data_IF_836058231891
#
_entry.id   IF_836058231891
#
_cell.length_a   1.000
_cell.length_b   1.000
_cell.length_c   1.000
_cell.angle_alpha   90.00
_cell.angle_beta   90.00
_cell.angle_gamma   90.00
#
_symmetry.space_group_name_H-M   'P 1'
#
loop_
_entity.id
_entity.type
_entity.pdbx_description
1 polymer ?
#
# COMPACT_ATOMS: atom_id res chain seq x y z
N UNK A 1 12.18 22.04 11.13
CA UNK A 1 12.43 21.63 9.65
C UNK A 1 12.76 23.35 9.09
N UNK A 2 14.31 23.60 8.55
CA UNK A 2 14.02 24.67 8.14
C UNK A 2 13.21 25.02 6.84
N UNK A 3 12.21 25.96 6.12
CA UNK A 3 12.21 26.17 5.15
C UNK A 3 13.00 25.74 3.72
N UNK A 4 14.42 25.86 4.02
CA UNK A 4 15.36 25.99 3.02
C UNK A 4 15.32 23.82 3.05
N UNK A 5 15.03 22.58 3.85
CA UNK A 5 14.81 21.75 4.09
C UNK A 5 13.12 21.18 3.22
N UNK A 6 12.43 21.58 3.65
CA UNK A 6 11.12 21.92 3.16
C UNK A 6 11.03 22.17 1.49
N UNK A 7 11.67 22.75 1.30
CA UNK A 7 12.26 23.52 -0.80
C UNK A 7 12.97 22.27 -1.06
N UNK A 8 14.08 21.55 -0.18
CA UNK A 8 14.35 20.52 -0.75
C UNK A 8 13.85 19.18 -1.10
N UNK A 9 13.16 18.79 0.07
CA UNK A 9 12.34 17.95 -0.21
C UNK A 9 11.13 18.39 -1.31
N UNK A 10 10.52 19.61 -1.47
CA UNK A 10 9.84 19.88 -2.76
C UNK A 10 10.49 19.83 -3.90
N UNK A 11 11.88 19.95 -4.15
CA UNK A 11 12.52 19.87 -5.32
C UNK A 11 12.77 18.07 -5.37
N UNK A 12 12.51 17.13 -5.06
CA UNK A 12 12.65 16.09 -5.27
C UNK A 12 10.81 15.21 -6.04
N UNK A 13 10.06 16.24 -5.57
CA UNK A 13 9.10 16.02 -5.84
C UNK A 13 8.73 16.65 -7.06
N UNK A 14 8.55 15.96 -8.24
CA UNK A 14 8.15 17.10 -9.70
C UNK A 14 7.03 18.18 -9.37
N UNK A 15 6.55 18.79 -10.06
CA UNK A 15 5.48 19.53 -9.94
C UNK A 15 4.16 18.81 -10.30
N UNK A 16 3.31 18.28 -9.30
CA UNK A 16 2.82 17.18 -8.92
C UNK A 16 1.23 17.97 -9.88
N UNK A 17 1.24 19.10 -10.42
CA UNK A 17 0.23 20.39 -11.32
C UNK A 17 -0.30 19.70 -12.33
N UNK A 18 0.18 18.28 -13.05
CA UNK A 18 -0.62 17.51 -14.21
C UNK A 18 -0.75 16.06 -14.57
N UNK A 19 0.81 15.61 -13.87
CA UNK A 19 1.16 14.16 -13.46
C UNK A 19 1.97 13.28 -12.66
N UNK A 20 0.68 12.93 -11.72
CA UNK A 20 1.87 12.08 -10.82
C UNK A 20 3.60 11.59 -11.53
N UNK A 21 4.18 11.66 -11.02
CA UNK A 21 5.90 11.42 -11.89
C UNK A 21 6.33 10.84 -10.79
N UNK A 22 6.26 9.25 -11.32
CA UNK A 22 6.44 8.39 -10.55
C UNK A 22 8.30 7.81 -11.09
N UNK A 23 8.91 7.43 -10.12
CA UNK A 23 10.30 7.38 -10.15
C UNK A 23 10.14 5.59 -11.02
N UNK A 24 11.32 5.62 -11.64
CA UNK A 24 11.11 3.89 -12.51
C UNK A 24 10.94 2.98 -11.97
N UNK A 25 11.01 3.00 -10.52
CA UNK A 25 11.17 1.66 -9.73
C UNK A 25 9.87 1.64 -9.04
N UNK A 26 9.15 2.56 -9.20
CA UNK A 26 7.89 3.06 -8.35
C UNK A 26 6.87 2.71 -9.54
N UNK A 27 7.34 3.29 -10.60
CA UNK A 27 6.55 2.81 -11.88
C UNK A 27 6.57 0.90 -12.14
N UNK A 28 7.25 0.45 -12.17
CA UNK A 28 7.98 -1.13 -11.98
C UNK A 28 6.67 -1.46 -11.14
N UNK A 29 7.06 -1.16 -9.86
CA UNK A 29 5.73 -1.76 -9.09
C UNK A 29 4.39 -1.27 -9.09
N UNK A 30 3.97 -0.25 -9.39
CA UNK A 30 2.60 0.09 -9.94
C UNK A 30 2.43 -1.09 -11.24
N UNK A 31 2.93 -1.29 -12.29
CA UNK A 31 2.57 -2.00 -13.38
C UNK A 31 2.76 -3.69 -12.65
N UNK A 32 3.62 -3.58 -11.74
CA UNK A 32 3.45 -5.08 -11.77
C UNK A 32 2.03 -5.35 -10.99
N UNK A 33 1.42 -4.61 -10.31
CA UNK A 33 0.71 -4.96 -9.49
C UNK A 33 -0.87 -4.58 -10.53
N UNK A 34 -0.78 -3.70 -11.58
CA UNK A 34 -1.58 -3.72 -12.17
C UNK A 34 -1.68 -5.07 -13.27
N UNK A 35 -0.62 -5.60 -13.77
CA UNK A 35 -0.49 -6.78 -14.68
C UNK A 35 -0.98 -8.00 -14.01
N UNK A 36 -1.21 -8.06 -12.15
CA UNK A 36 -1.79 -9.03 -11.38
C UNK A 36 -3.13 -8.60 -11.47
N UNK A 37 -3.86 -7.44 -11.56
CA UNK A 37 -4.79 -7.46 -10.99
C UNK A 37 -5.88 -7.51 -12.20
N UNK A 38 -4.83 -6.93 -12.68
CA UNK A 38 -5.60 -7.33 -14.53
C UNK A 38 -6.08 -9.53 -14.67
N UNK A 39 -4.97 -10.19 -14.25
CA UNK A 39 -5.18 -11.37 -14.52
C UNK A 39 -5.51 -12.52 -13.64
N UNK A 40 -5.30 -11.86 -12.10
CA UNK A 40 -5.65 -12.52 -10.80
C UNK A 40 -6.41 -12.20 -9.90
N UNK A 41 -7.21 -12.75 -9.05
CA UNK A 41 -8.42 -12.00 -7.90
C UNK A 41 -7.64 -12.37 -6.66
N UNK A 42 -6.16 -13.40 -6.40
CA UNK A 42 -5.83 -13.51 -5.57
C UNK A 42 -4.98 -12.35 -4.62
N UNK A 43 -4.94 -11.74 -3.72
CA UNK A 43 -4.16 -11.37 -3.09
C UNK A 43 -2.51 -11.12 -3.09
N UNK A 44 -2.19 -10.24 -3.47
CA UNK A 44 -1.25 -9.99 -3.93
C UNK A 44 0.06 -8.81 -3.04
N UNK A 45 1.18 -8.96 -2.73
CA UNK A 45 2.26 -7.98 -2.27
C UNK A 45 3.26 -7.18 -3.30
N UNK A 46 3.47 -6.25 -2.53
CA UNK A 46 4.95 -5.47 -3.28
C UNK A 46 5.59 -5.08 -1.90
N UNK A 47 6.75 -5.75 -1.90
CA UNK A 47 8.08 -5.28 -1.14
C UNK A 47 8.98 -4.31 -1.46
N UNK A 48 8.56 -3.11 -0.68
CA UNK A 48 8.95 -1.30 -0.88
C UNK A 48 9.52 -1.48 0.68
N UNK A 49 11.11 -0.95 0.72
CA UNK A 49 11.59 -0.63 1.07
C UNK A 49 11.20 0.76 1.78
N UNK A 50 11.41 1.10 3.13
CA UNK A 50 11.36 2.14 4.21
C UNK A 50 12.08 3.59 3.04
N UNK A 51 10.92 4.18 2.72
CA UNK A 51 11.80 5.38 1.98
C UNK A 51 11.36 5.17 0.57
N UNK A 52 11.14 4.48 0.04
CA UNK A 52 10.53 3.98 -1.69
C UNK A 52 9.54 4.28 -2.04
N UNK A 53 8.84 5.45 -1.35
CA UNK A 53 7.76 6.56 -1.49
C UNK A 53 6.05 5.10 -1.49
N UNK A 54 6.09 3.98 -0.87
CA UNK A 54 5.05 3.46 -0.56
C UNK A 54 3.55 4.28 -0.72
N UNK A 55 3.51 5.32 -0.05
CA UNK A 55 2.02 6.25 -0.24
C UNK A 55 2.18 6.86 -1.88
N UNK A 56 2.80 7.04 -2.99
CA UNK A 56 2.86 7.24 -4.47
C UNK A 56 2.42 6.10 -5.12
N UNK A 57 2.65 5.11 -4.43
CA UNK A 57 2.69 3.66 -5.62
C UNK A 57 0.90 3.21 -4.82
N UNK A 58 1.00 3.19 -4.13
CA UNK A 58 -0.47 3.20 -3.71
C UNK A 58 -1.31 4.00 -4.25
N UNK A 59 -1.25 5.32 -4.22
CA UNK A 59 -1.95 6.64 -5.10
C UNK A 59 -2.16 6.22 -6.61
N UNK A 60 -0.76 6.02 -6.98
CA UNK A 60 -0.84 5.19 -8.32
C UNK A 60 -1.85 4.20 -8.67
N UNK A 61 -1.70 3.30 -8.13
CA UNK A 61 -2.48 1.94 -8.12
C UNK A 61 -4.13 2.52 -7.64
N UNK A 62 -4.51 3.38 -6.53
CA UNK A 62 -5.50 3.66 -6.87
C UNK A 62 -6.67 4.69 -7.58
N UNK A 63 -5.80 5.53 -8.25
CA UNK A 63 -6.33 5.90 -9.53
C UNK A 63 -6.25 5.38 -10.46
N UNK A 64 -5.45 4.68 -11.18
CA UNK A 64 -5.57 3.83 -12.58
C UNK A 64 -6.77 3.06 -11.73
N UNK A 65 -7.09 1.94 -11.03
CA UNK A 65 -7.72 1.33 -10.42
C UNK A 65 -9.20 2.02 -10.37
N UNK A 66 -9.80 3.31 -9.85
CA UNK A 66 -10.70 4.08 -9.88
C UNK A 66 -11.30 4.51 -11.72
N UNK A 67 -10.03 4.67 -12.42
CA UNK A 67 -10.20 5.01 -13.85
C UNK A 67 -10.69 4.10 -14.52
N UNK A 68 -10.34 2.85 -14.05
CA UNK A 68 -10.79 1.24 -15.09
C UNK A 68 -11.49 0.83 -14.56
N UNK A 69 -12.00 1.03 -13.43
CA UNK A 69 -12.88 -0.16 -12.78
C UNK A 69 -14.20 0.58 -12.48
N UNK A 70 -14.00 1.63 -12.66
CA UNK A 70 -15.37 2.71 -11.70
C UNK A 70 -15.32 2.51 -10.17
N UNK A 71 -14.54 1.95 -9.44
CA UNK A 71 -14.95 1.32 -8.19
C UNK A 71 -14.48 1.87 -6.80
N UNK A 72 -14.47 2.22 -5.59
CA UNK A 72 -14.23 2.77 -4.85
C UNK A 72 -12.94 2.21 -4.09
N UNK A 73 -11.64 2.75 -3.76
CA UNK A 73 -10.66 2.37 -3.18
C UNK A 73 -10.28 2.07 -1.51
N UNK A 74 -10.36 1.22 -0.55
CA UNK A 74 -10.03 1.45 0.39
C UNK A 74 -8.51 0.84 0.43
N UNK A 75 -8.08 1.92 1.29
CA UNK A 75 -6.57 1.82 1.75
C UNK A 75 -6.51 1.89 2.97
N UNK A 76 -6.35 0.28 3.77
CA UNK A 76 -6.17 0.49 5.43
C UNK A 76 -4.59 0.54 5.86
N UNK A 77 -4.75 1.07 6.76
CA UNK A 77 -3.47 1.90 7.30
C UNK A 77 -3.44 1.69 9.23
N UNK A 78 -2.31 1.07 9.21
CA UNK A 78 -2.03 0.01 10.78
C UNK A 78 -2.70 1.22 11.93
N UNK A 79 -2.41 2.67 11.91
CA UNK A 79 -2.49 3.44 12.84
C UNK A 79 -3.11 4.99 12.51
N UNK A 80 -3.73 5.62 12.81
CA UNK A 80 -4.13 7.17 12.66
C UNK A 80 -3.06 8.05 11.97
N UNK A 81 -2.10 7.98 12.84
CA UNK A 81 -0.98 8.61 12.16
C UNK A 81 -0.43 8.48 10.53
N UNK A 82 -0.52 7.75 10.30
CA UNK A 82 -0.08 7.03 9.23
C UNK A 82 -1.27 7.32 8.03
N UNK A 83 -2.41 7.17 8.80
CA UNK A 83 -4.29 7.60 7.59
C UNK A 83 -3.79 9.02 7.63
N UNK A 84 -3.68 9.72 8.67
CA UNK A 84 -3.38 11.16 8.64
C UNK A 84 -2.85 11.38 7.42
N UNK A 85 -1.44 10.63 7.65
CA UNK A 85 0.27 11.58 7.08
C UNK A 85 -0.06 11.56 5.15
N UNK A 86 -0.89 10.35 5.08
CA UNK A 86 -0.57 9.52 3.74
C UNK A 86 -2.43 10.21 3.21
N UNK A 87 -3.30 10.68 4.14
CA UNK A 87 -4.41 11.62 3.58
C UNK A 87 -3.82 12.45 3.00
N UNK A 88 -3.00 13.62 3.81
CA UNK A 88 -2.77 14.49 3.74
C UNK A 88 -1.87 14.68 2.30
N UNK A 89 -0.97 14.18 2.01
CA UNK A 89 0.35 13.58 0.60
C UNK A 89 -1.14 13.40 -0.16
N UNK A 90 -2.12 12.63 -0.09
CA UNK A 90 -3.36 12.63 -1.11
C UNK A 90 -3.80 13.96 -1.85
N UNK A 91 -4.19 14.46 -0.44
CA UNK A 91 -4.69 15.69 -1.17
C UNK A 91 -4.03 16.74 -1.52
N UNK A 92 -2.66 16.75 -1.14
CA UNK A 92 -1.64 17.61 -1.84
C UNK A 92 -1.27 17.66 -3.09
N UNK A 93 -1.62 16.44 -3.80
CA UNK A 93 -1.89 16.26 -5.19
C UNK A 93 -3.42 17.24 -6.10
N UNK A 94 -4.09 17.97 -5.07
CA UNK A 94 -5.21 18.10 -5.44
C UNK A 94 -6.59 17.12 -5.96
N UNK A 95 -6.32 15.89 -5.34
CA UNK A 95 -7.39 14.96 -5.49
C UNK A 95 -7.97 14.59 -4.17
N UNK A 96 -9.64 14.24 -4.00
CA UNK A 96 -10.31 14.05 -2.84
C UNK A 96 -10.15 12.61 -2.29
N UNK A 97 -9.72 12.76 -1.51
CA UNK A 97 -10.46 11.07 -0.27
C UNK A 97 -11.05 11.83 0.40
N UNK A 98 -11.56 10.55 1.30
CA UNK A 98 -12.45 10.64 3.08
C UNK A 98 -11.21 9.86 3.51
N UNK A 99 -11.67 10.30 5.11
CA UNK A 99 -10.62 9.71 6.07
C UNK A 99 -12.27 8.99 6.65
N UNK A 100 -11.60 7.62 6.72
CA UNK A 100 -12.68 6.79 8.02
C UNK A 100 -11.99 6.02 9.01
N UNK A 101 -11.89 6.47 9.75
CA UNK A 101 -11.24 6.67 11.60
C UNK A 101 -12.12 7.10 12.33
N UNK A 102 -12.46 6.72 13.94
CA UNK A 102 -13.05 6.88 14.81
C UNK A 102 -12.14 8.16 16.06
N UNK A 103 -10.86 7.31 15.71
CA UNK A 103 -9.85 8.62 16.31
C UNK A 103 -9.77 9.72 15.80
N UNK A 104 -9.65 9.87 14.39
CA UNK A 104 -10.27 10.97 13.48
C UNK A 104 -10.70 11.70 13.55
N UNK A 105 -12.35 11.29 14.37
CA UNK A 105 -13.84 11.59 14.51
C UNK A 105 -14.07 11.46 12.99
N UNK A 106 -13.82 11.40 11.68
CA UNK A 106 -14.30 10.91 10.71
C UNK A 106 -14.70 10.28 10.10
N UNK A 107 -16.22 9.12 9.90
CA UNK A 107 -16.39 8.20 9.06
C UNK A 107 -17.02 8.69 8.04
N UNK A 108 -16.28 8.98 6.93
CA UNK A 108 -16.71 9.15 5.64
C UNK A 108 -16.15 8.61 4.53
N UNK A 109 -16.81 8.29 3.66
CA UNK A 109 -17.48 7.43 2.53
C UNK A 109 -17.70 7.88 1.56
N UNK A 110 -17.67 9.43 1.94
CA UNK A 110 -17.98 10.17 0.17
C UNK A 110 -17.22 9.95 -1.14
N UNK A 111 -15.63 9.85 -1.08
CA UNK A 111 -14.94 10.10 -2.12
C UNK A 111 -14.40 8.56 -2.80
N UNK A 112 -13.88 8.77 -4.03
CA UNK A 112 -13.67 7.17 -4.42
C UNK A 112 -12.51 6.40 -3.70
N UNK A 113 -11.26 7.67 -2.89
CA UNK A 113 -10.36 6.56 -2.12
C UNK A 113 -10.72 7.12 -0.93
N UNK A 114 -10.78 6.23 0.53
CA UNK A 114 -11.24 5.84 1.69
C UNK A 114 -10.12 5.25 2.35
N UNK A 115 -9.07 6.12 3.20
CA UNK A 115 -7.75 5.90 4.49
C UNK A 115 -9.43 5.61 5.41
N UNK A 116 -8.63 4.43 5.42
CA UNK A 116 -9.15 3.59 6.69
C UNK A 116 -8.53 3.01 7.83
N UNK A 117 -8.97 2.87 9.41
CA UNK A 117 -8.09 2.03 10.39
C UNK A 117 -8.77 0.98 10.77
N UNK A 118 -8.53 -0.40 10.35
CA UNK A 118 -8.89 -1.72 10.32
C UNK A 118 -10.18 -1.66 11.26
N UNK A 119 -9.95 -1.53 12.67
CA UNK A 119 -11.15 -1.83 13.88
C UNK A 119 -12.29 -0.65 13.44
N UNK A 120 -12.03 0.66 13.09
CA UNK A 120 -13.19 1.12 12.49
C UNK A 120 -14.12 0.84 11.19
N UNK A 121 -13.15 0.25 10.49
CA UNK A 121 -13.94 -0.13 9.18
C UNK A 121 -14.57 -1.48 9.36
N UNK A 122 -14.11 -2.08 10.17
CA UNK A 122 -14.56 -3.43 10.73
C UNK A 122 -16.33 -3.12 11.42
N UNK A 123 -16.27 -2.02 11.85
CA UNK A 123 -17.23 -1.56 13.04
C UNK A 123 -18.55 -1.50 12.14
N UNK A 124 -17.84 -0.88 10.95
CA UNK A 124 -18.83 -0.16 10.18
C UNK A 124 -19.28 -0.68 8.52
N UNK A 125 -18.34 -2.41 9.20
CA UNK A 125 -18.55 -3.07 7.48
C UNK A 125 -19.32 -2.87 6.41
N UNK A 126 -21.00 -2.74 7.20
CA UNK A 126 -21.89 -2.28 5.95
C UNK A 126 -22.03 -1.15 5.18
N UNK A 127 -21.21 -0.36 5.05
CA UNK A 127 -20.59 1.22 4.36
C UNK A 127 -19.70 0.60 3.26
N UNK A 128 -19.16 -0.66 3.52
CA UNK A 128 -17.68 -0.74 2.27
C UNK A 128 -18.02 -2.27 1.96
N UNK A 129 -19.17 -2.42 0.69
CA UNK A 129 -19.98 -3.37 -0.14
C UNK A 129 -18.98 -3.41 -1.18
N UNK A 130 -20.14 -3.22 -2.88
CA UNK A 130 -20.22 -3.87 -4.15
C UNK A 130 -19.47 -2.11 -4.38
N UNK A 131 -19.27 -1.61 -3.57
CA UNK A 131 -18.87 -0.22 -4.51
C UNK A 131 -17.35 -0.05 -4.17
N UNK A 132 -16.63 -1.03 -3.23
CA UNK A 132 -15.19 -1.00 -3.32
C UNK A 132 -14.63 -2.49 -4.21
N UNK A 133 -13.69 -1.97 -4.95
CA UNK A 133 -13.78 -2.93 -5.67
C UNK A 133 -11.66 -3.28 -5.72
N UNK A 134 -11.37 -2.87 -4.81
CA UNK A 134 -9.51 -2.83 -4.64
C UNK A 134 -9.43 -1.94 -2.89
N UNK A 135 -9.03 -2.98 -2.26
CA UNK A 135 -7.98 -3.07 -1.15
C UNK A 135 -6.79 -2.92 -1.10
N UNK A 136 -5.95 -1.59 -0.51
CA UNK A 136 -4.68 -1.63 -0.33
C UNK A 136 -4.19 -1.33 0.89
N UNK A 137 -3.01 -2.57 1.52
CA UNK A 137 -2.79 -2.65 2.71
C UNK A 137 -1.48 -2.09 3.12
N UNK A 138 -1.49 -1.18 3.56
CA UNK A 138 0.06 -0.74 4.32
C UNK A 138 0.47 -1.30 5.26
N UNK A 139 1.76 -1.77 5.67
CA UNK A 139 2.70 -2.87 6.36
C UNK A 139 2.08 -3.89 6.66
N UNK A 140 1.37 -4.28 5.40
CA UNK A 140 0.97 -6.09 5.22
C UNK A 140 1.60 -7.16 5.86
N UNK A 141 2.77 -6.85 6.08
CA UNK A 141 3.57 -8.12 7.25
C UNK A 141 2.46 -8.24 8.41
N UNK A 142 1.91 -7.17 9.06
CA UNK A 142 0.80 -7.28 10.22
C UNK A 142 -0.49 -7.84 9.68
N UNK A 143 -0.75 -8.32 8.84
CA UNK A 143 -2.00 -8.71 8.85
C UNK A 143 -2.88 -9.49 9.43
N UNK A 144 -3.53 -8.97 10.08
CA UNK A 144 -4.40 -9.33 11.44
C UNK A 144 -5.54 -10.04 11.12
N UNK A 145 -6.06 -10.78 11.95
CA UNK A 145 -7.42 -11.72 11.79
C UNK A 145 -8.69 -10.51 11.43
N UNK A 146 -8.58 -9.09 11.93
CA UNK A 146 -9.60 -7.84 11.53
C UNK A 146 -9.14 -7.03 9.90
N UNK A 147 -8.05 -7.58 9.47
CA UNK A 147 -8.26 -7.63 7.95
C UNK A 147 -8.53 -8.22 7.30
N UNK A 148 -8.13 -9.91 7.60
CA UNK A 148 -9.19 -10.72 6.81
C UNK A 148 -10.22 -10.60 6.89
N UNK A 149 -10.90 -10.63 8.00
CA UNK A 149 -12.58 -10.24 8.13
C UNK A 149 -12.60 -9.57 7.24
N UNK A 150 -12.52 -8.11 7.45
CA UNK A 150 -13.14 -7.19 6.58
C UNK A 150 -12.95 -7.61 4.65
N UNK A 151 -11.45 -7.99 4.29
CA UNK A 151 -11.72 -8.68 3.05
C UNK A 151 -12.65 -9.79 2.90
N UNK A 152 -13.04 -10.34 3.74
CA UNK A 152 -13.77 -11.69 3.37
C UNK A 152 -15.55 -11.17 3.00
N UNK A 153 -16.04 -10.09 4.27
CA UNK A 153 -17.18 -9.64 4.01
C UNK A 153 -17.49 -8.69 3.31
N UNK A 154 -16.53 -8.22 2.57
CA UNK A 154 -16.21 -7.21 1.40
C UNK A 154 -16.29 -8.07 0.05
N UNK A 155 -15.33 -8.89 0.40
CA UNK A 155 -15.53 -10.09 -1.13
C UNK A 155 -16.90 -10.81 -0.92
N UNK A 156 -17.83 -10.97 0.32
CA UNK A 156 -19.04 -11.72 -0.35
C UNK A 156 -20.30 -10.55 -0.51
N UNK A 157 -20.08 -9.41 -0.69
CA UNK A 157 -21.02 -8.71 -1.63
C UNK A 157 -19.98 -7.82 -3.33
N UNK A 158 -18.75 -8.23 -3.41
CA UNK A 158 -18.00 -8.28 -4.59
C UNK A 158 -17.03 -8.79 -4.60
N UNK A 159 -17.57 -10.51 -5.19
CA UNK A 159 -16.43 -11.16 -5.51
C UNK A 159 -15.05 -10.59 -6.63
N UNK A 160 -15.03 -9.95 -7.11
CA UNK A 160 -14.20 -9.25 -8.38
C UNK A 160 -13.43 -8.10 -7.46
N UNK A 161 -13.26 -8.11 -6.11
CA UNK A 161 -12.56 -7.52 -5.49
C UNK A 161 -10.99 -8.18 -5.23
N UNK A 162 -10.17 -6.86 -5.54
CA UNK A 162 -8.35 -6.48 -5.34
C UNK A 162 -7.85 -6.78 -4.43
N UNK A 163 -7.01 -7.21 -3.78
CA UNK A 163 -5.93 -6.68 -2.54
C UNK A 163 -4.58 -6.99 -2.92
N UNK A 164 -4.23 -6.04 -3.02
CA UNK A 164 -2.68 -5.44 -3.05
C UNK A 164 -2.46 -5.24 -1.64
N UNK A 165 -0.99 -5.44 -1.23
CA UNK A 165 -0.42 -5.34 -0.03
C UNK A 165 0.82 -4.60 -0.06
N UNK A 166 1.43 -4.08 0.65
CA UNK A 166 2.61 -3.66 0.71
C UNK A 166 3.36 -3.91 1.95
N UNK A 167 4.73 -3.74 1.81
CA UNK A 167 5.30 -3.82 2.95
C UNK A 167 6.90 -3.88 2.81
N UNK A 168 7.21 -3.14 3.52
CA UNK A 168 9.27 -3.31 3.70
C UNK A 168 9.62 -4.49 3.67
N UNK A 169 9.02 -5.79 4.67
CA UNK A 169 9.53 -6.53 5.59
C UNK A 169 8.27 -7.59 5.23
N UNK A 170 8.36 -8.57 3.84
CA UNK A 170 7.51 -9.00 3.79
C UNK A 170 7.58 -10.77 4.18
N UNK A 171 7.97 -10.71 5.62
CA UNK A 171 8.50 -12.04 6.39
C UNK A 171 8.12 -12.08 7.63
N UNK A 172 7.70 -12.97 8.69
CA UNK A 172 7.38 -13.18 10.03
C UNK A 172 7.96 -13.86 10.59
N UNK A 173 8.45 -13.77 12.13
CA UNK A 173 9.30 -14.69 13.32
C UNK A 173 8.43 -15.59 13.03
N UNK A 174 9.16 -17.01 12.98
CA UNK A 174 7.87 -18.05 12.91
C UNK A 174 7.24 -18.64 11.92
N UNK A 175 6.61 -17.70 11.60
CA UNK A 175 6.06 -18.05 10.03
C UNK A 175 6.32 -18.36 9.01
N UNK A 176 7.71 -17.33 8.78
CA UNK A 176 8.01 -17.22 7.55
C UNK A 176 7.63 -16.22 6.50
N UNK A 177 7.51 -16.48 4.96
CA UNK A 177 7.27 -15.41 4.09
C UNK A 177 5.58 -15.36 4.44
N UNK A 178 4.67 -14.12 3.88
CA UNK A 178 4.14 -13.79 3.67
C UNK A 178 3.05 -13.98 2.44
N UNK A 179 3.71 -14.96 1.45
CA UNK A 179 3.68 -14.84 0.27
C UNK A 179 4.33 -16.76 -0.25
N UNK A 180 3.24 -17.10 -0.83
CA UNK A 180 3.22 -18.53 -1.69
C UNK A 180 4.30 -18.78 -2.43
N UNK A 181 4.34 -17.37 -3.79
CA UNK A 181 5.63 -17.71 -4.83
C UNK A 181 5.56 -16.05 -4.90
N UNK A 182 7.46 -16.14 -4.92
CA UNK A 182 7.78 -15.18 -5.44
C UNK A 182 8.42 -15.08 -6.93
N UNK A 183 7.50 -13.83 -7.38
CA UNK A 183 7.48 -13.59 -8.87
C UNK A 183 9.05 -12.88 -9.51
N UNK A 184 9.13 -11.99 -8.80
CA UNK A 184 10.46 -11.07 -8.72
C UNK A 184 11.87 -12.40 -9.32
N UNK A 185 11.70 -13.53 -8.39
CA UNK A 185 12.82 -14.78 -8.66
C UNK A 185 12.35 -15.75 -9.15
N UNK A 186 10.84 -16.14 -9.88
CA UNK A 186 10.47 -17.18 -10.28
C UNK A 186 10.31 -18.32 -9.85
N UNK A 187 10.18 -18.29 -8.01
CA UNK A 187 9.84 -19.83 -7.26
C UNK A 187 9.12 -19.49 -6.28
N UNK A 188 8.80 -20.91 -6.25
CA UNK A 188 7.81 -21.40 -5.02
C UNK A 188 8.33 -21.52 -3.87
N UNK A 189 8.02 -21.00 -2.90
CA UNK A 189 8.46 -21.40 -1.31
C UNK A 189 7.79 -22.66 -1.19
N UNK A 190 8.57 -23.11 -0.34
CA UNK A 190 8.57 -24.32 -0.04
C UNK A 190 7.88 -24.13 1.60
N UNK A 191 6.76 -25.31 2.21
CA UNK A 191 6.20 -25.17 3.10
C UNK A 191 6.58 -24.73 4.58
N UNK A 192 8.34 -24.66 4.51
CA UNK A 192 9.27 -24.29 5.29
C UNK A 192 9.48 -22.80 5.38
N UNK A 193 9.56 -22.41 4.32
CA UNK A 193 9.51 -20.80 4.28
C UNK A 193 9.10 -20.15 4.14
N UNK A 194 7.00 -20.68 3.76
CA UNK A 194 6.13 -19.68 4.31
C UNK A 194 4.99 -20.67 4.71
N UNK A 195 4.84 -20.51 6.35
CA UNK A 195 3.27 -21.42 6.96
C UNK A 195 2.13 -20.69 6.49
N UNK A 196 1.66 -21.32 6.13
CA UNK A 196 -0.54 -20.51 5.76
C UNK A 196 -0.03 -19.57 4.98
N UNK A 197 0.86 -18.73 4.62
CA UNK A 197 0.80 -17.44 3.58
C UNK A 197 -0.70 -16.92 3.31
N UNK A 198 -0.42 -15.61 3.47
CA UNK A 198 -2.37 -15.37 3.01
C UNK A 198 -2.20 -14.85 1.78
N UNK A 199 -0.71 -14.25 0.99
CA UNK A 199 -0.60 -13.73 -0.18
C UNK A 199 -0.43 -14.88 -0.89
N UNK A 200 -0.79 -14.85 -2.22
CA UNK A 200 -0.66 -15.88 -3.27
C UNK A 200 0.99 -15.50 -3.94
N UNK A 201 1.15 -14.10 -4.16
CA UNK A 201 2.20 -13.70 -5.13
C UNK A 201 3.02 -12.76 -4.26
N UNK A 202 4.11 -12.19 -4.39
CA UNK A 202 5.38 -11.17 -4.69
C UNK A 202 5.81 -10.73 -5.69
N UNK A 203 5.11 -9.73 -6.30
CA UNK A 203 5.01 -9.44 -7.35
C UNK A 203 6.45 -8.27 -8.03
N UNK A 204 6.55 -7.44 -6.35
CA UNK A 204 7.59 -6.62 -6.70
C UNK A 204 8.67 -6.70 -5.86
N UNK A 205 9.78 -6.34 -5.98
CA UNK A 205 10.90 -6.15 -4.59
C UNK A 205 11.64 -5.07 -5.28
N UNK A 206 11.75 -4.01 -3.75
CA UNK A 206 12.72 -3.07 -4.15
C UNK A 206 13.62 -2.64 -2.22
N UNK A 207 14.70 -3.36 -2.68
CA UNK A 207 15.81 -3.33 -0.97
C UNK A 207 16.23 -1.98 -0.65
N UNK A 208 16.63 -1.34 0.33
CA UNK A 208 17.03 -0.12 0.52
C UNK A 208 18.53 -0.19 0.27
N UNK A 209 19.41 -1.04 0.06
CA UNK A 209 20.43 -0.80 -0.69
C UNK A 209 20.36 -0.88 -1.91
N UNK A 210 19.28 -1.00 -2.87
CA UNK A 210 19.13 -1.19 -4.19
C UNK A 210 18.59 0.82 -4.43
N UNK A 211 17.88 1.46 -3.25
CA UNK A 211 17.63 2.78 -3.46
C UNK A 211 18.76 3.51 -2.89
N UNK A 212 19.77 3.12 -2.03
CA UNK A 212 20.57 3.69 -1.88
C UNK A 212 21.93 3.45 -3.59
N UNK A 213 22.00 2.41 -3.94
CA UNK A 213 22.89 2.34 -5.30
C UNK A 213 22.09 3.01 -6.13
N UNK A 214 21.19 3.38 -6.70
CA UNK A 214 20.11 4.65 -7.75
C UNK A 214 20.48 5.80 -7.25
N UNK A 215 20.92 5.70 -5.79
CA UNK A 215 20.98 7.86 -5.44
C UNK A 215 19.67 8.17 -5.13
N UNK A 216 18.47 7.24 -4.54
CA UNK A 216 17.16 7.78 -4.38
C UNK A 216 17.18 7.69 -2.51
N UNK A 217 18.14 7.28 -2.07
CA UNK A 217 18.81 6.67 -0.68
C UNK A 217 19.65 7.52 0.08
N UNK A 218 20.43 7.90 0.95
CA UNK A 218 21.88 8.01 1.69
C UNK A 218 22.10 6.98 2.36
N UNK A 219 23.10 6.58 2.91
CA UNK A 219 23.33 5.15 3.38
C UNK A 219 23.12 6.25 5.26
N UNK A 220 22.78 5.48 6.18
CA UNK A 220 22.26 6.35 7.10
C UNK A 220 24.26 5.95 7.85
N UNK A 221 24.45 7.12 8.25
CA UNK A 221 25.92 6.68 9.24
C UNK A 221 25.54 7.12 10.79
N UNK A 222 25.36 6.15 11.36
CA UNK A 222 25.47 5.74 12.76
C UNK A 222 26.69 6.59 12.88
N UNK A 223 26.97 7.84 14.38
CA UNK A 223 27.68 8.24 14.67
C UNK A 223 27.69 7.74 16.22
N UNK A 224 28.54 6.13 16.15
CA UNK A 224 28.68 6.13 17.76
C UNK A 224 29.45 7.38 18.58
N UNK A 225 28.31 7.78 19.22
CA UNK A 225 28.71 8.37 20.24
C UNK A 225 29.15 7.29 21.47
N UNK A 226 31.12 8.44 21.69
CA UNK A 226 31.17 7.37 22.81
C UNK A 226 31.39 7.90 24.18
#
# INVERSE_FOLDING_TARGET
>A
PTLASIKASQQATGNWGNVMQLRPYQQDAVDSAIAWMKKCKSPAVLELATGAGKSWIAAAIAKWFIENAQKKVLILQPSLELTEQNYSKWIATGEKASIFSASANSKCTKHDVVYGTPKTVLNSIERFGDKFGLIVIDECHMITPTIKEIIDKIKTRNERLRVIGMTATPYRMGTGYIYHQNLVTNKALAEEEAINPYFAALLYSIKTRELISMGFLTEAHTEAID
#
